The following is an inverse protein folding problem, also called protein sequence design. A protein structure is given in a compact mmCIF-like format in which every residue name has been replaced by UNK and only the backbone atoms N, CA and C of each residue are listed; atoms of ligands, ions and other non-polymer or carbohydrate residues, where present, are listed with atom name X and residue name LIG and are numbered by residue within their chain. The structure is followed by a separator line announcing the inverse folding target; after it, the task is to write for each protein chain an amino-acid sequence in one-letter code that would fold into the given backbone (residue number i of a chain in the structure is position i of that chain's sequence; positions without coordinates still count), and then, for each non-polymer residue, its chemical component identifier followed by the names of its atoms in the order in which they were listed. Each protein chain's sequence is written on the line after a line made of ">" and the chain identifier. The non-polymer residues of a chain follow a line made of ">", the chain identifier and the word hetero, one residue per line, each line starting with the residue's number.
data_IF_679107572394
#
_entry.id   IF_679107572394
#
_cell.length_a   1.000
_cell.length_b   1.000
_cell.length_c   1.000
_cell.angle_alpha   90.00
_cell.angle_beta   90.00
_cell.angle_gamma   90.00
#
_symmetry.space_group_name_H-M   'P 1'
#
loop_
_entity.id
_entity.type
_entity.pdbx_description
1 polymer ?
#
# COMPACT_ATOMS: atom_id res chain seq x y z
N UNK A 1 -43.58 -2.84 -68.24
CA UNK A 1 -42.41 -4.16 -67.75
C UNK A 1 -41.71 -3.05 -66.75
N UNK A 2 -42.61 -3.05 -66.00
CA UNK A 2 -42.38 -1.90 -64.24
C UNK A 2 -41.04 -2.65 -63.45
N UNK A 3 -39.57 -2.24 -63.22
CA UNK A 3 -38.37 -2.76 -62.66
C UNK A 3 -38.50 -1.52 -61.52
N UNK A 4 -38.56 -2.82 -60.44
CA UNK A 4 -38.67 -2.51 -58.90
C UNK A 4 -37.11 -3.05 -58.61
N UNK A 5 -36.26 -1.85 -58.39
CA UNK A 5 -35.29 -1.79 -57.32
C UNK A 5 -35.51 -1.95 -56.10
N UNK A 6 -35.02 -2.82 -55.31
CA UNK A 6 -34.89 -3.13 -54.20
C UNK A 6 -33.35 -2.58 -53.40
N UNK A 7 -33.75 -1.30 -52.70
CA UNK A 7 -32.82 -0.60 -51.67
C UNK A 7 -32.69 -1.58 -50.42
N UNK A 8 -31.50 -2.33 -50.37
CA UNK A 8 -31.26 -3.00 -48.95
C UNK A 8 -30.51 -2.17 -48.58
N UNK A 9 -31.48 -1.86 -47.23
CA UNK A 9 -30.28 -0.79 -46.51
C UNK A 9 -29.88 -1.68 -45.50
N UNK A 10 -28.19 -1.78 -45.21
CA UNK A 10 -27.89 -3.06 -44.43
C UNK A 10 -27.86 -1.73 -43.13
N UNK A 11 -28.57 -1.86 -42.26
CA UNK A 11 -28.60 -1.53 -40.93
C UNK A 11 -27.45 -1.99 -39.82
N UNK A 12 -26.29 -1.71 -39.89
CA UNK A 12 -25.28 -1.76 -38.84
C UNK A 12 -25.66 -1.90 -37.63
N UNK A 13 -26.06 -2.60 -37.30
CA UNK A 13 -26.11 -2.86 -35.42
C UNK A 13 -25.05 -3.26 -34.94
N UNK A 14 -24.26 -1.78 -34.49
CA UNK A 14 -23.36 -2.20 -33.69
C UNK A 14 -23.15 -2.25 -32.24
N UNK A 15 -23.11 -3.86 -32.33
CA UNK A 15 -23.85 -4.64 -30.88
C UNK A 15 -22.22 -4.33 -30.24
N UNK A 16 -22.28 -3.37 -29.30
CA UNK A 16 -21.45 -2.54 -28.18
C UNK A 16 -21.74 -3.54 -27.22
N UNK A 17 -20.79 -5.23 -27.30
CA UNK A 17 -21.19 -5.82 -26.32
C UNK A 17 -20.40 -5.40 -24.88
N UNK A 18 -21.15 -4.62 -24.66
CA UNK A 18 -21.09 -4.33 -23.19
C UNK A 18 -20.98 -5.60 -22.01
N UNK A 19 -19.73 -6.15 -22.22
CA UNK A 19 -19.66 -7.26 -21.06
C UNK A 19 -19.45 -6.13 -19.80
N UNK A 20 -20.63 -5.73 -19.09
CA UNK A 20 -20.43 -4.98 -17.76
C UNK A 20 -21.56 -5.73 -16.73
N UNK A 21 -20.77 -7.30 -16.41
CA UNK A 21 -20.66 -8.15 -15.56
C UNK A 21 -20.57 -7.95 -13.93
N UNK A 22 -19.60 -7.32 -13.89
CA UNK A 22 -18.48 -7.34 -13.01
C UNK A 22 -17.39 -6.31 -12.58
N UNK A 23 -17.96 -5.21 -13.19
CA UNK A 23 -16.95 -3.69 -13.05
C UNK A 23 -17.39 -2.57 -11.93
N UNK A 24 -17.07 -2.08 -11.13
CA UNK A 24 -17.08 -0.78 -10.81
C UNK A 24 -17.08 0.37 -11.59
N UNK A 25 -17.04 1.47 -11.65
CA UNK A 25 -17.35 2.96 -12.04
C UNK A 25 -16.38 3.98 -11.41
N UNK A 26 -15.81 4.72 -12.30
CA UNK A 26 -15.47 5.81 -10.89
C UNK A 26 -15.93 7.11 -12.44
N UNK A 27 -16.57 7.97 -12.35
CA UNK A 27 -16.00 9.08 -13.08
C UNK A 27 -16.79 10.20 -12.62
N UNK A 28 -16.37 11.29 -13.28
CA UNK A 28 -16.77 13.29 -13.16
C UNK A 28 -16.43 14.06 -13.71
N UNK A 29 -16.16 15.04 -13.08
CA UNK A 29 -15.27 15.77 -13.84
C UNK A 29 -14.38 16.57 -13.29
N UNK A 30 -13.83 17.54 -14.10
CA UNK A 30 -12.63 17.65 -13.83
C UNK A 30 -12.10 19.51 -14.23
N UNK A 31 -12.61 20.52 -13.70
CA UNK A 31 -12.89 21.75 -14.11
C UNK A 31 -11.35 22.21 -14.42
N UNK A 32 -11.14 22.35 -15.49
CA UNK A 32 -10.06 23.33 -16.18
C UNK A 32 -8.82 22.14 -16.57
N UNK A 33 -9.40 21.00 -16.85
CA UNK A 33 -8.42 19.82 -17.04
C UNK A 33 -8.89 19.84 -18.54
N UNK A 34 -7.95 19.30 -19.59
CA UNK A 34 -7.86 19.02 -21.10
C UNK A 34 -7.60 17.64 -21.07
N UNK A 35 -7.49 17.06 -22.32
CA UNK A 35 -7.27 15.51 -22.90
C UNK A 35 -5.69 15.53 -22.40
N UNK A 36 -5.02 16.52 -22.44
CA UNK A 36 -3.32 16.16 -22.15
C UNK A 36 -3.29 15.83 -20.51
N UNK A 37 -4.43 15.60 -19.86
CA UNK A 37 -4.29 15.07 -18.42
C UNK A 37 -4.76 13.95 -18.37
N UNK A 38 -3.66 13.34 -17.66
CA UNK A 38 -4.02 11.47 -17.64
C UNK A 38 -4.31 11.38 -16.15
N UNK A 39 -5.29 10.65 -15.49
CA UNK A 39 -5.48 9.88 -14.57
C UNK A 39 -4.75 8.75 -14.08
N UNK A 40 -4.86 8.05 -13.08
CA UNK A 40 -3.72 6.81 -12.80
C UNK A 40 -5.51 6.76 -11.40
N UNK A 41 -6.29 5.44 -11.66
CA UNK A 41 -6.50 4.69 -10.42
C UNK A 41 -5.53 3.81 -9.84
N UNK A 42 -5.69 3.71 -8.57
CA UNK A 42 -4.78 3.09 -7.75
C UNK A 42 -5.82 2.57 -6.70
N UNK A 43 -5.05 0.99 -6.57
CA UNK A 43 -6.03 0.57 -5.22
C UNK A 43 -4.88 0.24 -4.04
N UNK A 44 -5.79 0.40 -3.12
CA UNK A 44 -4.96 -0.23 -1.57
C UNK A 44 -4.53 -1.98 -1.07
N UNK A 45 -3.28 -2.17 -1.04
CA UNK A 45 -3.11 -3.98 -0.59
C UNK A 45 -1.95 -3.21 0.83
N UNK A 46 -2.45 -3.87 1.83
CA UNK A 46 -1.15 -3.49 3.06
C UNK A 46 -0.12 -2.29 3.05
N UNK A 47 -1.03 -0.87 2.90
CA UNK A 47 -0.55 -0.11 2.73
C UNK A 47 0.00 0.64 1.29
N UNK A 48 0.26 -0.42 0.80
CA UNK A 48 0.82 0.09 -0.30
C UNK A 48 -0.09 0.43 -1.57
N UNK A 49 -0.09 1.08 -2.87
CA UNK A 49 -0.49 1.70 -3.94
C UNK A 49 0.07 1.13 -4.92
N UNK A 50 -1.18 0.32 -6.03
CA UNK A 50 -0.92 -0.72 -7.08
C UNK A 50 -1.73 0.18 -7.99
N UNK A 51 -1.26 0.24 -9.22
CA UNK A 51 -1.78 1.13 -10.67
C UNK A 51 -3.06 0.13 -10.75
N UNK A 52 -4.25 0.53 -11.73
CA UNK A 52 -6.01 -0.49 -11.72
C UNK A 52 -5.83 -0.15 -13.05
N UNK A 53 -5.28 1.14 -13.08
CA UNK A 53 -6.08 1.37 -14.92
C UNK A 53 -5.60 3.16 -14.48
N UNK A 54 -5.58 3.98 -15.98
CA UNK A 54 -5.59 4.81 -15.81
C UNK A 54 -6.26 5.39 -17.61
N UNK A 55 -6.28 6.73 -17.30
CA UNK A 55 -7.44 7.44 -18.59
C UNK A 55 -7.04 8.64 -18.45
N UNK A 56 -6.82 9.14 -20.11
CA UNK A 56 -6.90 10.62 -20.10
C UNK A 56 -8.73 11.39 -20.04
N UNK A 57 -8.48 12.61 -19.19
CA UNK A 57 -9.70 13.08 -18.95
C UNK A 57 -10.25 13.79 -20.60
N UNK A 58 -11.18 13.78 -21.05
CA UNK A 58 -12.24 14.79 -22.17
C UNK A 58 -11.86 16.19 -22.10
N UNK A 59 -11.88 16.42 -23.35
CA UNK A 59 -11.94 18.10 -23.68
C UNK A 59 -12.43 18.79 -22.84
N UNK A 60 -13.87 18.33 -22.43
CA UNK A 60 -14.52 19.10 -22.30
C UNK A 60 -14.84 19.20 -20.58
N UNK A 61 -13.94 18.27 -20.10
CA UNK A 61 -12.85 17.85 -18.36
C UNK A 61 -13.69 16.47 -18.15
N UNK A 62 -14.46 15.85 -18.62
CA UNK A 62 -14.88 14.63 -17.85
C UNK A 62 -13.79 13.31 -18.35
N UNK A 63 -14.23 12.69 -16.87
CA UNK A 63 -13.48 10.84 -17.41
C UNK A 63 -14.42 10.12 -16.89
N UNK A 64 -13.81 8.89 -16.86
CA UNK A 64 -14.95 7.55 -16.82
C UNK A 64 -13.75 6.32 -16.95
N UNK A 65 -13.89 5.88 -15.79
CA UNK A 65 -12.66 4.95 -15.61
C UNK A 65 -13.32 3.72 -14.38
N UNK A 66 -12.58 2.72 -14.61
CA UNK A 66 -13.82 1.28 -13.93
C UNK A 66 -12.50 -0.31 -14.12
N UNK A 67 -12.86 -0.95 -13.03
CA UNK A 67 -12.22 -2.03 -12.88
C UNK A 67 -13.49 -3.13 -12.60
N UNK A 68 -12.25 -4.25 -12.67
CA UNK A 68 -13.14 -5.46 -12.05
C UNK A 68 -13.53 -4.96 -10.53
N UNK A 69 -14.88 -5.67 -9.79
CA UNK A 69 -15.38 -5.22 -8.40
C UNK A 69 -14.28 -6.50 -7.66
N UNK A 70 -13.69 -5.54 -6.70
CA UNK A 70 -13.06 -6.31 -5.63
C UNK A 70 -13.91 -7.37 -4.74
N UNK A 71 -13.19 -8.36 -4.45
CA UNK A 71 -13.27 -9.33 -3.52
C UNK A 71 -13.97 -8.92 -2.29
N UNK A 72 -13.20 -7.91 -1.58
CA UNK A 72 -13.68 -7.10 -0.38
C UNK A 72 -13.53 -5.92 -0.49
N UNK A 73 -14.46 -5.16 0.12
CA UNK A 73 -14.59 -3.80 0.20
C UNK A 73 -13.07 -3.15 -0.07
N UNK A 74 -12.78 -2.18 -0.79
CA UNK A 74 -11.56 -1.71 -0.60
C UNK A 74 -10.95 -0.25 -0.61
N UNK A 75 -10.17 0.36 -0.69
CA UNK A 75 -9.78 1.65 -0.87
C UNK A 75 -8.92 1.48 -2.16
N UNK A 76 -9.39 2.49 -2.78
CA UNK A 76 -8.84 3.17 -4.03
C UNK A 76 -8.42 4.63 -3.69
N UNK A 77 -7.77 4.83 -5.22
CA UNK A 77 -7.27 6.72 -5.02
C UNK A 77 -7.63 6.99 -6.95
N UNK A 78 -8.04 8.04 -6.97
CA UNK A 78 -7.91 8.72 -8.33
C UNK A 78 -6.15 9.87 -8.04
N UNK A 79 -5.23 9.54 -8.46
CA UNK A 79 -4.25 10.40 -8.66
C UNK A 79 -3.93 11.36 -9.79
N UNK A 80 -3.74 12.51 -9.95
CA UNK A 80 -3.01 13.49 -10.90
C UNK A 80 -1.84 13.94 -10.11
N UNK A 81 -0.61 13.96 -10.69
CA UNK A 81 0.64 15.24 -10.49
C UNK A 81 0.90 15.29 -8.77
N UNK A 82 0.74 14.00 -8.43
CA UNK A 82 1.56 13.27 -7.05
C UNK A 82 0.07 14.00 -5.95
N UNK A 83 -0.51 14.35 -6.68
CA UNK A 83 -2.37 14.75 -5.53
C UNK A 83 -3.44 13.37 -5.44
N UNK A 84 -4.02 12.90 -4.93
CA UNK A 84 -4.47 11.59 -4.71
C UNK A 84 -5.96 12.25 -3.79
N UNK A 85 -7.40 11.52 -4.31
CA UNK A 85 -8.44 11.61 -4.00
C UNK A 85 -8.79 10.34 -3.45
N UNK A 86 -9.10 9.84 -2.10
CA UNK A 86 -9.49 8.22 -1.72
C UNK A 86 -10.68 8.49 -1.33
N UNK A 87 -11.33 6.91 -1.84
CA UNK A 87 -12.70 6.79 -1.72
C UNK A 87 -12.42 5.21 -1.30
N UNK A 88 -13.74 4.61 -0.77
CA UNK A 88 -14.00 3.08 -1.06
C UNK A 88 -14.64 2.72 -2.09
N UNK A 89 -14.27 1.35 -2.60
CA UNK A 89 -15.31 0.47 -3.73
C UNK A 89 -15.36 -0.60 -2.87
N UNK A 90 -17.06 -1.07 -2.46
CA UNK A 90 -17.66 -2.06 -2.36
C UNK A 90 -18.33 -2.67 -3.60
N UNK A 91 -17.78 -4.00 -3.85
CA UNK A 91 -18.65 -4.41 -5.16
C UNK A 91 -18.90 -4.00 -6.49
N UNK A 92 -19.82 -3.46 -7.12
CA UNK A 92 -20.18 -2.61 -8.26
C UNK A 92 -20.66 -1.66 -8.00
N UNK A 93 -19.84 -0.69 -7.23
CA UNK A 93 -20.58 0.47 -6.65
C UNK A 93 -20.00 1.90 -8.59
N UNK A 94 -20.97 2.88 -7.81
CA UNK A 94 -20.44 3.85 -8.97
C UNK A 94 -20.32 5.04 -8.26
N UNK A 95 -19.06 5.38 -8.55
CA UNK A 95 -18.62 6.78 -7.68
C UNK A 95 -18.42 7.56 -8.18
N UNK A 96 -18.82 8.87 -8.45
CA UNK A 96 -18.54 10.03 -9.32
C UNK A 96 -17.30 11.31 -8.41
N UNK A 97 -16.80 11.52 -8.42
CA UNK A 97 -15.56 12.65 -8.00
C UNK A 97 -15.79 13.94 -9.19
N UNK A 98 -15.49 15.03 -8.37
CA UNK A 98 -15.45 16.14 -9.11
C UNK A 98 -14.88 16.99 -8.60
N UNK A 99 -13.70 17.72 -9.21
CA UNK A 99 -12.58 18.33 -8.67
C UNK A 99 -12.21 19.31 -9.33
N UNK A 100 -11.31 20.73 -9.32
CA UNK A 100 -11.00 21.43 -9.90
C UNK A 100 -9.30 21.26 -10.19
N UNK A 101 -8.68 21.18 -11.32
CA UNK A 101 -7.30 20.82 -11.91
C UNK A 101 -6.23 21.61 -11.11
N UNK A 102 -6.15 22.87 -11.11
CA UNK A 102 -5.47 23.74 -9.78
C UNK A 102 -5.96 23.31 -8.26
N UNK A 103 -6.48 22.49 -7.75
CA UNK A 103 -6.86 22.37 -6.52
C UNK A 103 -7.40 20.74 -6.48
N UNK A 104 -6.57 19.80 -7.02
CA UNK A 104 -7.72 18.33 -7.30
C UNK A 104 -7.83 17.53 -5.97
N UNK A 105 -6.80 17.71 -4.80
CA UNK A 105 -7.05 16.96 -4.18
C UNK A 105 -7.02 18.18 -2.71
N UNK A 106 -7.97 19.18 -2.85
CA UNK A 106 -8.34 19.69 -1.73
C UNK A 106 -9.76 20.50 -1.81
N UNK A 107 -10.18 20.72 -3.64
CA UNK A 107 -11.48 21.16 -3.47
C UNK A 107 -12.10 20.30 -4.47
N UNK A 108 -12.87 19.22 -3.79
CA UNK A 108 -13.44 18.25 -4.90
C UNK A 108 -14.91 17.87 -3.75
N UNK A 109 -15.13 17.16 -4.57
CA UNK A 109 -16.48 16.19 -4.20
C UNK A 109 -16.52 14.63 -4.51
N UNK A 110 -16.98 13.63 -3.56
CA UNK A 110 -17.60 12.19 -3.90
C UNK A 110 -19.03 12.31 -3.12
N UNK A 111 -19.24 11.64 -4.36
CA UNK A 111 -20.88 10.75 -4.04
C UNK A 111 -21.00 9.21 -4.93
N UNK A 112 -21.44 8.32 -4.63
CA UNK A 112 -21.84 7.01 -5.09
C UNK A 112 -22.44 6.10 -3.87
N UNK A 113 -21.62 6.63 -2.66
CA UNK A 113 -21.97 5.40 -1.17
C UNK A 113 -21.82 6.68 -0.27
N UNK A 114 -22.20 5.98 1.23
CA UNK A 114 -22.15 6.80 2.03
C UNK A 114 -20.99 6.65 2.48
N UNK A 115 -20.39 5.59 2.16
CA UNK A 115 -18.64 5.08 2.93
C UNK A 115 -17.87 6.30 2.01
N UNK A 116 -18.26 6.35 0.81
CA UNK A 116 -17.22 7.37 0.19
C UNK A 116 -17.57 8.85 0.20
N UNK A 117 -18.93 9.06 0.86
CA UNK A 117 -19.05 10.51 1.61
C UNK A 117 -18.08 10.76 2.88
N UNK A 118 -18.66 9.53 3.66
CA UNK A 118 -17.55 9.99 5.03
C UNK A 118 -16.18 9.84 4.32
N UNK A 119 -15.39 8.90 3.82
CA UNK A 119 -14.00 9.09 3.80
C UNK A 119 -13.79 10.68 2.92
N UNK A 120 -14.46 11.03 1.95
CA UNK A 120 -14.20 12.57 2.15
C UNK A 120 -14.46 13.49 3.26
N UNK A 121 -15.30 13.12 4.10
CA UNK A 121 -15.16 14.19 4.79
C UNK A 121 -14.05 13.95 6.07
N UNK A 122 -13.75 12.61 6.06
CA UNK A 122 -12.70 12.55 7.10
C UNK A 122 -11.10 12.85 6.14
N UNK A 123 -10.97 13.10 4.66
CA UNK A 123 -9.95 13.55 4.31
C UNK A 123 -9.98 15.56 4.65
N UNK A 124 -11.16 15.85 4.17
CA UNK A 124 -11.03 17.47 4.22
C UNK A 124 -11.04 17.66 5.85
N UNK A 125 -11.50 17.26 6.57
CA UNK A 125 -11.15 17.55 7.97
C UNK A 125 -9.92 17.16 8.41
N UNK A 126 -9.08 16.31 7.96
CA UNK A 126 -7.71 16.38 8.19
C UNK A 126 -7.11 17.10 8.07
N UNK A 127 -7.45 17.34 6.20
CA UNK A 127 -6.44 18.58 6.03
C UNK A 127 -6.23 20.27 6.66
N UNK A 128 -7.44 20.39 6.80
CA UNK A 128 -7.55 21.50 8.20
C UNK A 128 -6.51 21.50 9.13
N UNK A 129 -6.50 20.16 9.66
CA UNK A 129 -5.67 19.98 10.91
C UNK A 129 -3.48 19.69 10.57
N UNK A 130 -3.44 20.05 9.65
CA UNK A 130 -1.86 20.22 9.33
C UNK A 130 -1.16 20.95 9.66
N UNK A 131 -1.24 22.31 10.63
CA UNK A 131 -1.64 23.16 11.12
C UNK A 131 -2.18 22.93 12.80
N UNK A 132 -2.74 22.39 13.31
CA UNK A 132 -4.16 22.36 14.42
C UNK A 132 -2.89 22.12 15.46
N UNK A 133 -3.16 22.62 16.89
CA UNK A 133 -3.33 22.47 18.05
C UNK A 133 -3.65 20.82 18.69
N UNK A 134 -2.92 20.58 19.27
CA UNK A 134 -2.47 19.14 20.04
C UNK A 134 -4.52 18.92 20.03
N UNK A 135 -4.71 19.86 20.78
CA UNK A 135 -6.46 19.56 21.30
C UNK A 135 -7.19 19.61 19.85
N UNK A 136 -6.68 20.27 19.51
CA UNK A 136 -7.74 20.24 17.38
C UNK A 136 -7.74 18.56 17.31
N UNK A 137 -6.63 18.23 17.06
CA UNK A 137 -6.28 16.57 16.66
C UNK A 137 -6.72 16.03 17.66
N UNK A 138 -6.72 16.06 18.99
CA UNK A 138 -7.52 15.30 20.02
C UNK A 138 -9.05 15.07 19.58
N UNK A 139 -9.32 16.31 19.32
CA UNK A 139 -10.88 16.50 19.21
C UNK A 139 -11.87 15.85 17.87
N UNK A 140 -10.97 16.12 16.82
CA UNK A 140 -11.58 15.15 15.58
C UNK A 140 -10.82 13.42 16.07
N UNK A 141 -9.63 13.44 16.36
CA UNK A 141 -9.27 11.81 17.20
C UNK A 141 -10.57 11.02 18.03
N UNK A 142 -11.01 12.05 18.63
CA UNK A 142 -11.96 12.03 19.71
C UNK A 142 -13.32 11.18 19.03
N UNK A 143 -14.12 12.49 18.35
CA UNK A 143 -15.12 12.26 17.31
C UNK A 143 -14.66 10.98 16.54
N UNK A 144 -13.81 11.14 15.83
CA UNK A 144 -13.31 9.51 14.94
C UNK A 144 -13.67 8.35 15.54
N UNK A 145 -12.97 8.28 16.95
CA UNK A 145 -13.18 6.74 17.33
C UNK A 145 -14.65 6.45 17.67
N UNK A 146 -15.49 7.55 17.85
CA UNK A 146 -16.70 7.04 17.67
C UNK A 146 -17.71 6.94 16.60
N UNK A 147 -17.16 7.34 16.05
CA UNK A 147 -17.91 7.16 14.46
C UNK A 147 -16.94 5.34 14.18
N UNK A 148 -15.83 5.03 14.61
CA UNK A 148 -15.18 3.52 14.00
C UNK A 148 -15.69 2.93 15.24
N UNK A 149 -16.66 2.81 16.41
CA UNK A 149 -16.78 1.60 17.45
C UNK A 149 -18.58 1.98 16.59
N UNK A 150 -19.05 2.53 15.64
CA UNK A 150 -20.47 1.86 15.50
C UNK A 150 -20.30 0.75 14.34
N UNK A 151 -19.10 0.45 13.40
CA UNK A 151 -18.92 0.15 12.64
C UNK A 151 -17.54 -0.74 12.34
N UNK A 152 -16.71 -1.56 13.63
CA UNK A 152 -15.43 -1.91 13.80
C UNK A 152 -14.86 -2.71 12.19
N UNK A 153 -15.49 -3.41 11.96
CA UNK A 153 -15.06 -3.98 10.73
C UNK A 153 -15.75 -3.69 9.41
N UNK A 154 -15.69 -2.00 9.49
CA UNK A 154 -16.39 -1.29 8.02
C UNK A 154 -14.93 -0.94 7.71
N UNK A 155 -15.08 -0.56 6.10
CA UNK A 155 -14.13 -0.08 5.47
C UNK A 155 -13.55 1.80 5.55
N UNK A 156 -14.69 2.04 6.54
CA UNK A 156 -14.43 3.57 6.94
C UNK A 156 -13.05 2.99 8.30
N UNK A 157 -13.87 2.73 9.31
CA UNK A 157 -13.11 2.22 10.43
C UNK A 157 -11.57 2.04 9.86
N UNK A 158 -10.95 0.69 9.34
CA UNK A 158 -9.97 0.61 8.57
C UNK A 158 -9.30 2.01 8.18
N UNK A 159 -9.70 2.83 7.37
CA UNK A 159 -9.66 3.93 6.77
C UNK A 159 -9.32 4.68 7.62
N UNK A 160 -9.87 4.93 8.78
CA UNK A 160 -9.78 6.11 9.94
C UNK A 160 -8.51 5.53 10.74
N UNK A 161 -8.54 4.33 11.19
CA UNK A 161 -7.35 4.01 12.11
C UNK A 161 -5.94 4.02 11.33
N UNK A 162 -5.61 4.07 10.10
CA UNK A 162 -4.82 3.74 9.60
C UNK A 162 -4.40 5.31 8.87
N UNK A 163 -5.08 6.59 9.30
CA UNK A 163 -5.30 7.63 9.06
C UNK A 163 -3.91 8.59 9.43
N UNK A 164 -3.49 9.77 9.33
CA UNK A 164 -2.02 10.16 9.30
C UNK A 164 -2.52 11.94 9.49
N UNK A 165 -1.75 12.82 10.33
CA UNK A 165 -1.50 14.24 10.23
C UNK A 165 0.10 14.39 9.79
N UNK A 166 -0.16 15.05 8.79
CA UNK A 166 1.32 15.32 8.38
C UNK A 166 1.76 13.81 8.36
N UNK A 167 2.93 13.55 9.26
CA UNK A 167 3.95 12.17 9.48
C UNK A 167 3.66 11.90 10.68
N UNK A 168 3.03 12.14 11.10
CA UNK A 168 2.06 11.46 12.62
C UNK A 168 0.93 10.82 12.37
N UNK A 169 0.93 9.37 12.67
CA UNK A 169 -0.60 8.74 12.80
C UNK A 169 -1.03 9.17 14.07
N UNK A 170 -2.92 9.38 13.65
CA UNK A 170 -3.81 9.96 13.85
C UNK A 170 -3.73 9.31 14.88
N UNK A 171 -3.88 7.84 15.02
CA UNK A 171 -4.38 6.09 16.04
C UNK A 171 -2.83 5.99 15.80
N UNK A 172 -2.40 5.69 17.42
CA UNK A 172 -0.53 5.42 17.37
C UNK A 172 -0.95 4.18 18.43
N UNK A 173 -0.69 3.11 18.00
CA UNK A 173 -0.58 1.91 18.41
C UNK A 173 0.35 1.44 19.51
N UNK A 174 1.22 2.79 20.41
CA UNK A 174 1.57 3.00 21.16
C UNK A 174 0.85 3.24 22.81
N UNK A 175 -0.04 4.32 22.30
CA UNK A 175 -0.99 5.22 22.97
C UNK A 175 -1.96 3.97 23.51
N UNK A 176 -2.33 3.70 24.93
CA UNK A 176 -3.14 3.29 25.87
C UNK A 176 -4.86 3.06 25.10
N UNK A 177 -4.98 4.38 24.72
CA UNK A 177 -5.97 4.59 24.17
C UNK A 177 -7.02 4.54 22.96
N UNK A 178 -5.72 5.01 21.92
CA UNK A 178 -6.11 4.26 20.55
C UNK A 178 -5.67 3.02 19.89
N UNK A 179 -4.53 2.07 20.95
CA UNK A 179 -4.78 0.97 20.95
C UNK A 179 -5.87 0.01 21.31
N UNK A 180 -6.64 0.16 21.92
CA UNK A 180 -8.50 0.31 22.35
C UNK A 180 -9.21 0.21 21.20
N UNK A 181 -9.22 1.34 20.50
CA UNK A 181 -9.95 1.32 19.04
C UNK A 181 -9.24 0.58 17.73
N UNK A 182 -7.79 0.77 17.60
CA UNK A 182 -7.36 -0.49 16.58
C UNK A 182 -7.84 -2.17 17.05
N UNK A 183 -7.86 -2.11 18.04
CA UNK A 183 -7.91 -3.60 19.12
C UNK A 183 -9.70 -3.71 18.96
N UNK A 184 -10.19 -2.90 18.95
CA UNK A 184 -11.99 -2.99 18.57
C UNK A 184 -11.75 -3.61 16.99
N UNK A 185 -11.08 -2.76 16.06
CA UNK A 185 -11.29 -2.87 14.70
C UNK A 185 -11.05 -4.20 14.40
N UNK A 186 -9.87 -4.74 15.21
CA UNK A 186 -8.57 -5.66 14.48
C UNK A 186 -9.62 -6.71 15.24
N UNK A 187 -9.94 -7.06 16.40
CA UNK A 187 -10.96 -8.09 17.05
C UNK A 187 -12.47 -8.10 15.86
N UNK A 188 -12.88 -7.06 15.41
CA UNK A 188 -14.21 -7.17 14.61
C UNK A 188 -14.08 -7.52 13.34
N UNK A 189 -13.11 -7.79 12.62
CA UNK A 189 -12.12 -7.96 11.24
C UNK A 189 -12.40 -9.11 11.75
N UNK A 190 -11.52 -9.77 12.55
CA UNK A 190 -11.02 -11.24 12.74
C UNK A 190 -11.92 -11.85 13.13
N UNK A 191 -13.01 -11.46 13.79
CA UNK A 191 -14.61 -12.24 14.12
C UNK A 191 -15.29 -11.93 12.72
N UNK A 192 -15.38 -10.85 12.00
CA UNK A 192 -16.66 -11.13 11.42
C UNK A 192 -16.17 -10.91 9.66
N UNK A 193 -15.33 -10.72 9.30
CA UNK A 193 -14.23 -10.56 7.95
C UNK A 193 -12.83 -11.74 8.31
N UNK A 194 -12.94 -12.87 8.78
CA UNK A 194 -11.51 -13.49 9.07
C UNK A 194 -10.73 -14.05 7.05
N UNK A 195 -11.71 -14.01 6.45
CA UNK A 195 -10.89 -14.55 5.01
C UNK A 195 -10.39 -13.30 4.44
N UNK A 196 -10.99 -11.81 4.95
CA UNK A 196 -10.65 -10.42 4.59
C UNK A 196 -8.49 -10.48 4.69
N UNK A 197 -8.03 -10.10 3.44
CA UNK A 197 -6.80 -9.58 3.51
C UNK A 197 -6.11 -9.01 4.70
N UNK A 198 -6.92 -7.92 5.00
CA UNK A 198 -6.38 -6.96 5.88
C UNK A 198 -6.67 -7.53 7.12
N UNK A 199 -7.33 -8.57 7.69
CA UNK A 199 -7.51 -9.02 9.04
C UNK A 199 -6.11 -9.45 9.86
N UNK A 200 -5.34 -9.97 9.05
CA UNK A 200 -4.23 -10.59 9.54
C UNK A 200 -3.24 -9.09 10.08
N UNK A 201 -2.94 -8.29 9.00
CA UNK A 201 -2.04 -7.56 9.36
C UNK A 201 -2.80 -6.43 10.53
N UNK A 202 -4.33 -6.00 10.50
CA UNK A 202 -4.94 -5.70 11.73
C UNK A 202 -4.43 -6.32 12.95
N UNK A 203 -4.74 -7.46 13.19
CA UNK A 203 -4.16 -8.32 14.20
C UNK A 203 -2.80 -8.07 14.64
N UNK A 204 -1.94 -8.18 13.73
CA UNK A 204 -0.41 -8.07 13.80
C UNK A 204 -0.46 -6.62 14.51
N UNK A 205 -0.83 -5.56 14.13
CA UNK A 205 -0.47 -4.22 14.86
C UNK A 205 -1.45 -4.17 16.02
N UNK A 206 -2.26 -4.88 16.68
CA UNK A 206 -2.63 -4.91 17.82
C UNK A 206 -1.71 -5.85 18.63
N UNK A 207 -1.27 -6.92 18.34
CA UNK A 207 -0.47 -7.69 18.92
C UNK A 207 0.76 -7.06 19.54
N UNK A 208 1.54 -6.20 18.08
CA UNK A 208 2.49 -5.78 18.64
C UNK A 208 2.56 -4.66 19.36
N UNK A 209 1.48 -3.98 19.34
CA UNK A 209 1.20 -2.50 20.18
C UNK A 209 1.04 -3.09 21.49
N UNK A 210 0.69 -4.29 21.59
CA UNK A 210 0.14 -5.05 23.44
C UNK A 210 1.45 -5.31 23.77
N UNK A 211 2.63 -5.59 22.89
CA UNK A 211 4.17 -6.38 23.28
C UNK A 211 4.91 -5.25 23.75
N UNK A 212 4.81 -4.17 22.89
CA UNK A 212 5.81 -2.90 23.14
C UNK A 212 5.45 -2.61 24.26
N UNK A 213 4.20 -2.07 24.38
CA UNK A 213 3.48 -1.42 25.99
C UNK A 213 4.23 -2.66 27.01
N UNK A 214 3.91 -3.77 26.56
CA UNK A 214 4.38 -4.19 27.79
C UNK A 214 5.28 -4.40 28.74
N UNK A 215 6.44 -4.41 27.69
CA UNK A 215 7.76 -4.19 27.43
C UNK A 215 8.02 -2.86 27.87
N UNK A 216 7.39 -1.65 27.89
CA UNK A 216 7.68 -0.63 28.42
C UNK A 216 7.24 -0.34 30.16
N UNK A 217 6.23 -0.91 30.21
CA UNK A 217 5.59 -0.63 31.85
C UNK A 217 6.40 -2.52 32.61
N UNK A 218 7.57 -2.88 32.16
CA UNK A 218 7.97 -3.16 33.09
C UNK A 218 9.49 -2.50 33.32
N UNK A 219 9.40 -2.06 34.76
CA UNK A 219 10.85 -2.01 35.13
C UNK A 219 11.95 -2.00 34.88
N UNK A 220 12.53 -1.43 34.50
CA UNK A 220 14.22 -1.09 33.92
C UNK A 220 15.29 -2.20 35.04
N UNK A 221 15.15 -3.59 35.76
CA UNK A 221 15.69 -4.06 36.05
C UNK A 221 16.55 -4.83 34.54
N UNK A 222 17.96 -4.36 34.40
CA UNK A 222 18.61 -4.94 33.60
C UNK A 222 18.45 -6.17 33.17
N UNK A 223 17.31 -6.04 32.16
CA UNK A 223 17.25 -7.44 31.43
C UNK A 223 18.12 -7.18 29.63
N UNK A 224 18.77 -7.77 29.89
CA UNK A 224 19.82 -7.87 28.19
C UNK A 224 18.72 -7.92 27.36
N UNK A 225 18.52 -7.54 26.47
CA UNK A 225 17.45 -6.86 25.40
C UNK A 225 17.01 -8.35 24.75
N UNK A 226 15.92 -8.73 25.10
CA UNK A 226 15.58 -9.86 24.68
C UNK A 226 15.79 -9.53 22.81
N UNK A 227 16.83 -10.54 22.39
CA UNK A 227 16.68 -10.71 21.04
C UNK A 227 15.50 -10.94 20.00
N UNK A 228 15.11 -9.82 19.62
CA UNK A 228 13.89 -9.88 18.54
C UNK A 228 14.66 -10.82 17.16
N UNK A 229 14.35 -11.98 18.16
CA UNK A 229 14.79 -13.40 16.88
C UNK A 229 14.58 -12.39 15.58
N UNK A 230 15.30 -12.74 14.36
CA UNK A 230 15.45 -12.29 13.28
C UNK A 230 13.88 -13.33 12.69
N UNK A 231 12.90 -12.77 12.36
CA UNK A 231 11.97 -13.20 11.66
C UNK A 231 11.82 -13.76 9.81
N UNK A 232 12.16 -15.85 10.44
CA UNK A 232 12.67 -16.27 8.92
C UNK A 232 11.86 -16.08 7.68
N UNK A 233 12.59 -15.39 6.46
CA UNK A 233 11.81 -15.52 5.39
C UNK A 233 12.61 -17.12 4.58
N UNK A 234 11.14 -17.54 4.00
CA UNK A 234 12.35 -18.58 3.55
C UNK A 234 11.58 -18.80 2.10
N UNK A 235 12.46 -18.44 1.28
CA UNK A 235 12.08 -18.20 -0.50
C UNK A 235 12.72 -18.90 -1.52
N UNK A 236 12.10 -19.35 -2.78
CA UNK A 236 12.69 -19.89 -3.86
C UNK A 236 13.88 -18.81 -4.62
N UNK A 237 14.67 -18.58 -4.85
CA UNK A 237 15.59 -18.20 -6.14
C UNK A 237 14.97 -18.52 -7.84
N UNK A 238 15.87 -17.49 -8.35
CA UNK A 238 15.29 -18.29 -9.81
C UNK A 238 15.72 -19.64 -10.40
N UNK A 239 16.18 -19.92 -9.60
CA UNK A 239 17.13 -21.27 -9.88
C UNK A 239 15.94 -22.63 -9.01
N UNK A 240 15.14 -22.17 -8.38
CA UNK A 240 14.32 -23.32 -7.25
C UNK A 240 15.30 -23.51 -6.41
N UNK A 241 16.22 -22.79 -5.25
CA UNK A 241 17.00 -22.98 -4.63
C UNK A 241 16.52 -22.32 -3.55
N UNK A 242 15.72 -22.93 -2.02
CA UNK A 242 15.65 -22.07 -1.17
C UNK A 242 16.44 -21.48 -0.23
N UNK A 243 16.14 -20.16 -0.18
CA UNK A 243 17.38 -19.23 0.85
C UNK A 243 16.36 -18.56 1.50
N UNK A 244 16.99 -18.94 3.45
CA UNK A 244 16.39 -19.00 4.55
C UNK A 244 16.86 -17.59 5.06
N UNK A 245 16.08 -16.65 5.53
CA UNK A 245 17.26 -15.05 5.75
C UNK A 245 18.05 -14.92 7.15
N UNK A 246 17.17 -16.03 8.19
CA UNK A 246 18.13 -16.59 9.19
C UNK A 246 19.40 -17.69 8.99
N UNK A 247 19.58 -18.43 7.86
CA UNK A 247 20.60 -19.02 7.35
C UNK A 247 21.97 -18.32 6.51
N UNK A 248 20.65 -17.23 5.95
CA UNK A 248 21.61 -15.57 5.27
C UNK A 248 22.56 -15.31 6.35
N UNK A 249 21.45 -14.60 7.27
CA UNK A 249 22.21 -13.84 8.47
C UNK A 249 23.30 -14.78 9.06
N UNK A 250 22.97 -16.04 9.55
CA UNK A 250 24.23 -16.15 10.37
C UNK A 250 25.72 -16.50 9.40
N UNK A 251 25.75 -16.34 7.83
CA UNK A 251 26.64 -17.08 7.34
C UNK A 251 27.61 -15.48 7.00
N UNK A 252 26.94 -14.34 7.27
CA UNK A 252 27.29 -12.87 6.89
C UNK A 252 27.32 -11.84 7.83
N UNK A 253 28.26 -11.12 7.82
CA UNK A 253 29.02 -10.08 9.03
C UNK A 253 27.59 -9.30 8.92
N UNK A 254 26.67 -8.71 7.79
CA UNK A 254 26.04 -8.15 7.65
C UNK A 254 24.89 -8.23 6.59
N UNK A 255 23.61 -8.28 6.80
CA UNK A 255 22.55 -8.57 5.75
C UNK A 255 21.92 -7.69 4.94
N UNK A 256 21.84 -7.11 4.13
CA UNK A 256 20.31 -5.88 3.83
C UNK A 256 19.30 -6.99 3.23
N UNK A 257 18.58 -7.03 3.76
CA UNK A 257 17.00 -7.57 3.45
C UNK A 257 15.85 -6.28 2.89
N UNK A 258 16.34 -6.52 1.94
CA UNK A 258 14.91 -5.43 0.71
C UNK A 258 13.90 -5.71 0.24
N UNK A 259 13.11 -5.30 0.31
CA UNK A 259 11.68 -5.51 -0.59
C UNK A 259 11.59 -4.87 -1.72
N UNK A 260 11.03 -5.07 -3.14
CA UNK A 260 10.89 -4.43 -3.82
C UNK A 260 9.59 -5.10 -5.22
N UNK A 261 9.88 -4.35 -6.46
CA UNK A 261 9.11 -4.57 -7.05
C UNK A 261 9.91 -4.35 -8.63
N UNK A 262 10.18 -5.18 -9.31
CA UNK A 262 11.24 -4.81 -10.48
C UNK A 262 10.53 -4.73 -11.46
N UNK A 263 8.90 -4.26 -11.61
CA UNK A 263 8.26 -3.46 -12.64
C UNK A 263 8.16 -2.28 -12.40
N UNK A 264 8.45 -1.62 -10.59
CA UNK A 264 8.29 -0.27 -10.43
C UNK A 264 9.86 0.40 -11.09
N UNK A 265 9.15 1.79 -11.58
CA UNK A 265 10.22 2.81 -11.94
C UNK A 265 11.07 3.09 -11.69
N UNK A 266 11.63 2.98 -10.26
CA UNK A 266 12.06 2.84 -9.43
C UNK A 266 13.81 1.66 -9.39
N UNK A 267 13.10 0.56 -10.11
CA UNK A 267 13.57 -0.56 -9.16
C UNK A 267 15.18 -0.49 -10.20
N UNK A 268 15.26 -0.13 -11.78
CA UNK A 268 16.74 -0.11 -11.76
C UNK A 268 17.63 1.21 -11.70
N UNK A 269 17.31 1.95 -11.28
CA UNK A 269 18.09 3.40 -10.30
C UNK A 269 18.86 2.29 -9.00
N UNK A 270 17.57 1.77 -8.27
CA UNK A 270 17.48 1.40 -7.15
C UNK A 270 18.42 -0.25 -7.18
N UNK A 271 18.72 -1.23 -7.91
CA UNK A 271 19.47 -1.96 -7.99
C UNK A 271 20.84 -1.30 -8.13
N UNK A 272 20.93 -0.52 -9.33
CA UNK A 272 22.32 -0.14 -9.60
C UNK A 272 22.88 1.14 -8.23
N UNK A 273 22.29 1.67 -7.22
CA UNK A 273 22.35 1.68 -5.76
C UNK A 273 22.75 0.50 -4.73
N UNK A 274 22.45 -0.58 -5.13
CA UNK A 274 22.31 -1.90 -4.60
C UNK A 274 23.68 -2.48 -5.08
N UNK A 275 24.11 -2.39 -6.20
CA UNK A 275 25.12 -3.13 -6.63
C UNK A 275 26.19 -1.99 -6.56
N UNK A 276 26.33 -0.64 -6.16
CA UNK A 276 27.43 0.03 -6.05
C UNK A 276 27.95 -0.37 -4.27
N UNK A 277 26.91 -0.37 -3.16
CA UNK A 277 27.35 -0.81 -1.84
C UNK A 277 27.36 -1.98 -2.00
N UNK A 278 26.69 -3.05 -2.58
CA UNK A 278 27.32 -4.93 -2.37
C UNK A 278 28.58 -5.05 -2.73
N UNK A 279 29.36 -4.64 -4.30
CA UNK A 279 30.19 -4.33 -4.66
C UNK A 279 31.40 -4.24 -3.84
N UNK A 280 31.38 -3.14 -2.97
CA UNK A 280 31.99 -1.97 -2.47
C UNK A 280 32.64 -2.96 -1.03
N UNK A 281 31.66 -3.72 -0.78
CA UNK A 281 31.21 -4.52 1.00
C UNK A 281 31.18 -6.18 0.75
N UNK A 282 31.08 -6.83 -0.15
CA UNK A 282 30.85 -8.14 -0.28
C UNK A 282 32.14 -8.98 0.33
N UNK A 283 33.31 -8.41 0.03
CA UNK A 283 34.08 -8.82 0.57
C UNK A 283 34.71 -8.69 1.88
N UNK A 284 34.30 -8.06 2.31
CA UNK A 284 33.95 -7.38 3.96
C UNK A 284 32.95 -8.39 4.72
N UNK A 285 32.06 -9.40 4.20
CA UNK A 285 30.86 -9.89 4.83
C UNK A 285 29.74 -9.39 4.67
N UNK A 286 28.94 -8.73 3.18
CA UNK A 286 28.07 -7.98 2.96
C UNK A 286 26.98 -8.56 2.45
N UNK A 287 26.07 -9.34 2.79
CA UNK A 287 25.34 -9.94 1.68
C UNK A 287 23.74 -9.42 1.39
N UNK A 288 23.16 -9.27 0.91
CA UNK A 288 22.30 -9.02 -0.18
C UNK A 288 20.95 -10.14 -0.12
N UNK A 289 19.91 -9.68 0.44
CA UNK A 289 18.63 -10.70 0.54
C UNK A 289 17.27 -9.90 -0.27
N UNK A 290 17.15 -9.92 -1.50
CA UNK A 290 16.00 -9.38 -2.10
C UNK A 290 14.84 -9.89 -2.45
N UNK A 291 13.53 -9.74 -2.29
CA UNK A 291 12.66 -10.22 -1.73
C UNK A 291 11.49 -9.29 -3.44
N UNK A 292 10.95 -9.92 -4.17
CA UNK A 292 10.12 -9.64 -4.99
C UNK A 292 8.92 -9.79 -4.82
N UNK A 293 7.78 -8.48 -4.55
CA UNK A 293 7.05 -8.50 -4.24
C UNK A 293 5.99 -8.06 -6.04
N UNK A 294 6.52 -8.49 -6.93
CA UNK A 294 5.86 -8.23 -8.00
C UNK A 294 4.76 -9.73 -8.42
N UNK A 295 3.65 -8.91 -9.05
CA UNK A 295 2.07 -9.98 -9.11
C UNK A 295 2.98 -10.83 -10.02
N UNK A 296 3.34 -10.90 -10.95
CA UNK A 296 4.17 -11.84 -11.43
C UNK A 296 5.68 -11.95 -11.38
N UNK A 297 5.74 -13.31 -12.06
CA UNK A 297 7.48 -13.54 -11.65
C UNK A 297 8.64 -13.13 -12.96
N UNK A 298 7.78 -12.68 -14.26
CA UNK A 298 8.62 -12.02 -15.29
C UNK A 298 9.78 -11.23 -15.15
N UNK A 299 9.09 -10.34 -14.68
CA UNK A 299 10.26 -8.93 -14.42
C UNK A 299 11.66 -9.64 -13.28
N UNK A 300 11.19 -9.80 -12.08
CA UNK A 300 11.45 -10.90 -11.34
C UNK A 300 12.96 -11.67 -12.19
N UNK A 301 12.49 -12.77 -12.84
CA UNK A 301 12.94 -13.49 -13.61
C UNK A 301 13.99 -12.72 -14.94
N UNK A 302 13.44 -11.89 -14.93
CA UNK A 302 14.74 -10.82 -15.98
C UNK A 302 15.78 -10.55 -15.47
N UNK A 303 15.52 -9.80 -13.99
CA UNK A 303 16.98 -9.16 -13.22
C UNK A 303 17.31 -10.22 -12.41
N UNK A 304 17.01 -10.93 -11.93
CA UNK A 304 17.47 -12.16 -10.80
C UNK A 304 19.04 -12.46 -11.80
N UNK A 305 18.67 -13.04 -13.09
CA UNK A 305 19.91 -13.73 -13.68
C UNK A 305 21.02 -12.95 -13.82
N UNK A 306 20.88 -11.57 -14.02
CA UNK A 306 22.21 -10.15 -13.61
C UNK A 306 22.10 -9.66 -12.74
N UNK A 307 21.49 -10.13 -10.96
CA UNK A 307 21.99 -9.61 -10.04
C UNK A 307 23.11 -10.69 -9.39
N UNK A 308 24.00 -9.66 -8.84
CA UNK A 308 25.47 -11.23 -8.14
C UNK A 308 24.61 -11.78 -6.12
N UNK A 309 23.76 -11.08 -6.16
CA UNK A 309 23.32 -11.74 -4.71
C UNK A 309 21.80 -12.17 -4.71
N UNK A 310 21.58 -12.61 -3.56
CA UNK A 310 20.53 -13.30 -3.43
C UNK A 310 19.16 -12.44 -3.63
N UNK A 311 18.01 -13.03 -4.65
CA UNK A 311 17.29 -13.09 -5.39
C UNK A 311 16.27 -14.03 -5.28
N UNK A 312 15.33 -13.21 -4.58
CA UNK A 312 13.80 -14.62 -4.35
C UNK A 312 12.87 -13.82 -4.91
N UNK A 313 11.41 -14.78 -5.09
CA UNK A 313 10.03 -14.32 -5.24
C UNK A 313 9.68 -14.93 -4.58
N UNK A 314 8.13 -13.82 -3.80
CA UNK A 314 7.32 -13.94 -2.91
C UNK A 314 5.85 -13.74 -3.85
N UNK A 315 5.72 -15.19 -4.24
CA UNK A 315 4.26 -15.53 -5.33
C UNK A 315 2.88 -15.17 -4.53
N UNK A 316 2.66 -14.82 -3.03
CA UNK A 316 1.86 -13.68 -2.28
C UNK A 316 1.80 -12.33 -2.47
N UNK A 317 2.98 -11.59 -3.51
CA UNK A 317 3.21 -10.47 -3.62
C UNK A 317 2.94 -9.60 -2.43
N UNK A 318 2.37 -8.90 -2.66
CA UNK A 318 1.87 -7.99 -1.35
C UNK A 318 0.76 -8.14 -0.45
N UNK A 319 0.46 -9.21 -0.47
CA UNK A 319 -0.78 -9.85 0.29
C UNK A 319 0.23 -11.19 1.30
N UNK A 320 1.72 -10.97 0.80
CA UNK A 320 2.60 -12.31 1.98
C UNK A 320 2.67 -11.95 3.22
N UNK A 321 2.71 -13.02 4.03
CA UNK A 321 2.68 -12.82 5.00
C UNK A 321 4.00 -12.11 5.56
N UNK A 322 4.85 -12.52 4.73
CA UNK A 322 6.22 -11.48 5.02
C UNK A 322 6.36 -10.05 4.74
N UNK A 323 5.44 -9.70 4.28
CA UNK A 323 5.10 -8.39 3.84
C UNK A 323 4.23 -7.81 5.24
N UNK A 324 3.55 -8.34 6.15
CA UNK A 324 3.02 -7.82 7.34
C UNK A 324 3.72 -8.26 8.34
N UNK A 325 4.91 -9.28 8.19
CA UNK A 325 5.88 -9.60 9.04
C UNK A 325 6.91 -8.14 10.03
N UNK A 326 7.44 -8.12 8.49
CA UNK A 326 8.53 -7.02 8.29
C UNK A 326 7.63 -5.34 8.38
N UNK A 327 6.38 -5.55 8.32
CA UNK A 327 5.59 -4.04 8.38
C UNK A 327 5.87 -3.52 7.53
N UNK A 328 5.67 -4.22 5.96
CA UNK A 328 6.61 -3.44 4.60
C UNK A 328 5.44 -2.27 4.03
N UNK A 329 4.99 -1.38 4.54
CA UNK A 329 4.32 -0.33 3.81
C UNK A 329 4.10 0.39 2.68
N UNK A 330 5.77 0.09 2.21
CA UNK A 330 5.72 0.58 0.10
C UNK A 330 6.78 0.04 -0.13
N UNK A 331 7.25 -0.04 -1.33
CA UNK A 331 8.51 -0.24 -2.09
C UNK A 331 9.49 0.51 -2.87
N UNK A 332 10.58 1.14 -3.03
CA UNK A 332 11.63 -0.12 -1.81
C UNK A 332 11.60 0.30 -0.45
N UNK A 333 11.03 -1.03 0.55
CA UNK A 333 11.64 -1.23 2.16
C UNK A 333 12.82 -1.86 2.17
N UNK A 334 14.08 -0.81 2.76
CA UNK A 334 14.97 -1.72 3.34
C UNK A 334 15.17 -1.90 5.07
N UNK A 335 15.91 -3.15 5.47
CA UNK A 335 16.36 -3.34 6.68
C UNK A 335 18.10 -3.97 6.90
N UNK A 336 18.63 -3.61 7.80
CA UNK A 336 20.27 -3.71 7.68
C UNK A 336 19.56 -4.76 9.22
N UNK A 337 20.34 -6.00 8.59
CA UNK A 337 20.34 -7.09 9.54
C UNK A 337 21.89 -7.61 10.02
N UNK A 338 22.42 -7.72 11.09
CA UNK A 338 23.63 -8.01 11.99
C UNK A 338 23.43 -8.63 13.06
N UNK A 339 24.43 -9.97 12.83
CA UNK A 339 24.31 -10.54 14.30
C UNK A 339 23.30 -11.72 14.51
N UNK A 340 22.46 -11.57 13.17
CA UNK A 340 20.55 -12.14 13.67
C UNK A 340 19.67 -11.16 13.90
N UNK A 341 19.69 -10.37 14.26
CA UNK A 341 18.78 -9.19 14.44
C UNK A 341 18.74 -7.68 13.59
N UNK A 342 17.29 -7.40 13.18
CA UNK A 342 16.86 -6.34 12.53
C UNK A 342 17.55 -4.66 13.32
N UNK A 343 18.67 -4.25 13.02
CA UNK A 343 19.14 -3.18 13.82
C UNK A 343 19.02 -1.86 13.31
N UNK A 344 18.54 -1.99 11.67
CA UNK A 344 18.12 -0.05 11.59
C UNK A 344 17.28 -0.35 10.29
N UNK A 345 16.04 -0.15 9.76
CA UNK A 345 15.33 0.25 9.38
C UNK A 345 15.72 1.39 8.15
N UNK A 346 15.83 1.26 6.74
CA UNK A 346 16.14 2.78 6.08
C UNK A 346 15.19 2.76 5.10
N UNK A 347 14.44 4.37 5.10
CA UNK A 347 13.39 4.48 4.91
C UNK A 347 13.57 5.42 3.62
N UNK A 348 14.87 6.20 3.25
CA UNK A 348 15.36 7.33 2.19
C UNK A 348 16.81 6.29 2.03
N UNK A 349 16.45 5.90 0.41
CA UNK A 349 17.35 4.93 -0.50
C UNK A 349 18.97 5.77 -0.35
N UNK A 350 18.75 7.25 -0.25
CA UNK A 350 20.11 8.08 -0.29
C UNK A 350 20.83 7.88 1.01
N UNK A 351 20.23 7.29 2.00
CA UNK A 351 20.72 7.20 3.30
C UNK A 351 21.65 5.69 3.60
N UNK A 352 21.04 4.69 2.50
CA UNK A 352 20.81 3.77 2.73
C UNK A 352 22.50 3.10 2.81
N UNK A 353 23.50 3.67 1.52
CA UNK A 353 24.82 3.58 1.62
C UNK A 353 25.53 3.85 3.44
N UNK A 354 25.20 4.94 3.94
CA UNK A 354 25.84 5.27 4.87
C UNK A 354 25.32 4.40 5.94
N UNK A 355 23.95 4.34 6.41
CA UNK A 355 23.57 2.75 7.16
C UNK A 355 24.01 1.46 6.87
N UNK A 356 24.42 1.15 5.85
CA UNK A 356 25.17 -0.08 5.70
C UNK A 356 26.59 0.26 6.20
N UNK A 357 27.43 1.22 6.16
CA UNK A 357 28.85 1.61 6.68
C UNK A 357 28.69 1.32 8.10
N UNK A 358 27.72 1.93 8.57
CA UNK A 358 27.78 2.32 9.98
C UNK A 358 27.83 0.92 10.66
N UNK A 359 27.22 -0.15 10.48
CA UNK A 359 27.12 -1.95 10.57
C UNK A 359 28.31 -2.55 10.09
N UNK A 360 28.90 -2.16 9.06
CA UNK A 360 29.91 -2.96 8.38
C UNK A 360 31.47 -2.92 9.28
#
# INVERSE_FOLDING_TARGET
>A
MKKYIFLLAIAAVAVLSSCTGNQFKVDGKIEGATDSVKLVLESSSNGMWFIVDSVNVGNDGSFSIGSEAPEFPNIYRLRYAGQAICFPIDSLDHITINTKLAAFATDYTVSGSDHAVQIMKIDKEAMTLAKATPAQIKTFKDKLAKEIIVEPDGIVAYYAINKYIGDEPLFDPLDDADLRIIGAVANSFNTFRPNDPRTDYLVQVLLDGQQRRRAAKEPTDTIHATETALLDISLDDYKGVTHSLSKVSAQNRVVVLNFTMYQGDFSPMFNKLLNDIYSANKGAGLEIYQVSLDADNVAWLQAARNLPWITVYDPSGVNSKNVGMYQVMGVPTTFIIKNGEVVERVEDANKLKAAVQKFM
#
